data_IF_904180692626
#
_entry.id   IF_904180692626
#
_cell.length_a   1.000
_cell.length_b   1.000
_cell.length_c   1.000
_cell.angle_alpha   90.00
_cell.angle_beta   90.00
_cell.angle_gamma   90.00
#
_symmetry.space_group_name_H-M   'P 1'
#
loop_
_entity.id
_entity.type
_entity.pdbx_description
1 polymer ?
#
# COMPACT_ATOMS: atom_id res chain seq x y z
N UNK A 1 0.68 33.37 23.47
CA UNK A 1 0.94 32.36 23.35
C UNK A 1 2.26 32.53 21.85
N UNK A 2 3.41 31.92 22.22
CA UNK A 2 4.61 32.68 21.38
C UNK A 2 3.92 31.46 19.52
N UNK A 3 4.12 32.54 18.67
CA UNK A 3 3.97 31.46 17.93
C UNK A 3 5.09 30.79 16.55
N UNK A 4 5.84 31.38 17.04
CA UNK A 4 7.33 30.40 16.61
C UNK A 4 7.57 29.41 17.39
N UNK A 5 6.79 28.80 18.82
CA UNK A 5 7.60 28.13 19.56
C UNK A 5 6.18 26.40 18.46
N UNK A 6 5.00 27.38 18.54
CA UNK A 6 4.11 26.28 17.92
C UNK A 6 4.18 25.98 16.32
N UNK A 7 4.80 27.09 15.69
CA UNK A 7 5.62 26.86 14.17
C UNK A 7 6.66 25.19 14.47
N UNK A 8 7.41 26.09 15.23
CA UNK A 8 8.65 25.05 15.51
C UNK A 8 8.44 23.46 16.19
N UNK A 9 7.15 23.71 16.44
CA UNK A 9 6.26 22.32 17.21
C UNK A 9 6.02 21.36 15.99
N UNK A 10 5.24 21.88 14.88
CA UNK A 10 4.54 21.63 14.16
C UNK A 10 5.28 21.19 13.21
N UNK A 11 6.99 21.81 12.76
CA UNK A 11 7.81 21.58 12.37
C UNK A 11 8.63 19.96 12.57
N UNK A 12 9.11 20.05 14.11
CA UNK A 12 9.12 18.80 14.23
C UNK A 12 8.19 17.57 13.70
N UNK A 13 6.28 17.98 14.34
CA UNK A 13 5.97 16.49 14.26
C UNK A 13 5.91 16.15 12.38
N UNK A 14 5.90 17.51 11.54
CA UNK A 14 5.99 16.60 10.13
C UNK A 14 7.61 15.99 9.53
N UNK A 15 8.30 16.33 10.28
CA UNK A 15 9.52 15.72 10.19
C UNK A 15 9.89 14.32 10.69
N UNK A 16 9.09 14.28 11.74
CA UNK A 16 8.62 12.97 12.43
C UNK A 16 7.81 12.00 11.31
N UNK A 17 6.82 12.32 10.56
CA UNK A 17 5.88 11.65 9.54
C UNK A 17 6.91 11.56 8.21
N UNK A 18 7.93 12.44 8.03
CA UNK A 18 8.85 12.46 6.73
C UNK A 18 9.44 10.76 7.10
N UNK A 19 9.98 10.90 8.31
CA UNK A 19 10.88 9.55 8.89
C UNK A 19 10.38 8.43 8.55
N UNK A 20 8.70 8.48 9.12
CA UNK A 20 8.01 7.65 9.23
C UNK A 20 8.06 7.05 8.21
N UNK A 21 7.42 7.66 7.10
CA UNK A 21 7.25 7.42 5.50
C UNK A 21 8.37 6.92 4.91
N UNK A 22 9.88 7.06 5.31
CA UNK A 22 11.00 6.84 4.92
C UNK A 22 11.43 5.49 5.53
N UNK A 23 11.52 5.40 6.52
CA UNK A 23 11.25 4.21 7.63
C UNK A 23 10.58 2.84 6.55
N UNK A 24 9.72 3.17 6.57
CA UNK A 24 8.45 2.07 5.94
C UNK A 24 9.58 1.57 4.06
N UNK A 25 9.83 3.01 3.48
CA UNK A 25 10.46 2.81 2.24
C UNK A 25 11.71 1.68 2.47
N UNK A 26 12.44 1.64 3.48
CA UNK A 26 13.95 1.16 4.00
C UNK A 26 13.36 -0.01 4.42
N UNK A 27 12.76 -0.43 5.33
CA UNK A 27 12.02 -1.33 5.81
C UNK A 27 11.86 -2.36 4.30
N UNK A 28 10.98 -1.96 3.16
CA UNK A 28 10.23 -2.67 2.83
C UNK A 28 11.38 -3.02 0.35
N UNK A 29 12.51 -2.19 1.64
CA UNK A 29 13.16 -1.94 0.35
C UNK A 29 13.55 -3.45 -0.44
N UNK A 30 14.02 -4.40 0.15
CA UNK A 30 13.65 -5.96 -0.36
C UNK A 30 12.53 -6.46 -0.82
N UNK A 31 11.35 -5.66 -0.37
CA UNK A 31 10.60 -6.35 -0.44
C UNK A 31 9.92 -6.38 -1.89
N UNK A 32 10.13 -7.27 -2.66
CA UNK A 32 9.44 -7.60 -4.23
C UNK A 32 7.74 -6.75 -4.53
N UNK A 33 7.41 -6.26 -5.71
CA UNK A 33 6.20 -5.63 -5.94
C UNK A 33 5.97 -4.88 -5.10
N UNK A 34 6.99 -4.00 -4.08
CA UNK A 34 6.97 -2.68 -2.94
C UNK A 34 7.20 -1.56 -4.35
N UNK A 35 6.00 -0.87 -3.56
CA UNK A 35 5.66 0.63 -4.35
C UNK A 35 5.95 1.93 -3.36
N UNK A 36 7.49 2.38 -3.03
CA UNK A 36 7.54 3.96 -2.39
C UNK A 36 6.44 4.75 -1.94
N UNK A 37 6.71 4.91 -0.76
CA UNK A 37 5.49 6.02 -0.44
C UNK A 37 6.65 7.50 -0.56
N UNK A 38 5.67 8.99 -1.34
CA UNK A 38 6.46 9.74 -1.67
C UNK A 38 5.17 10.80 -0.64
N UNK A 39 5.57 11.23 0.55
CA UNK A 39 5.08 12.86 1.37
C UNK A 39 5.45 13.34 1.12
N UNK A 40 4.61 14.40 0.38
CA UNK A 40 4.49 15.88 0.04
C UNK A 40 4.30 17.05 0.70
N UNK A 41 4.76 18.21 1.32
CA UNK A 41 4.56 19.06 2.31
C UNK A 41 4.63 20.31 1.91
N UNK A 42 3.65 21.11 2.06
CA UNK A 42 3.03 22.27 1.88
C UNK A 42 3.01 23.33 2.99
N UNK A 43 3.32 24.75 2.83
CA UNK A 43 3.64 25.29 3.71
C UNK A 43 2.21 26.17 3.94
N UNK A 44 1.36 26.28 4.90
CA UNK A 44 0.38 26.79 5.74
C UNK A 44 0.67 28.73 5.76
N UNK A 45 -0.02 29.00 4.78
CA UNK A 45 -0.13 30.55 4.68
C UNK A 45 -1.28 31.00 5.48
N UNK A 46 -1.33 32.30 6.12
CA UNK A 46 -2.65 32.59 6.47
C UNK A 46 -2.56 33.70 5.95
N UNK A 47 -3.69 34.38 5.16
CA UNK A 47 -3.92 35.37 4.24
C UNK A 47 -5.06 36.21 5.49
N UNK A 48 -4.78 37.43 6.36
CA UNK A 48 -5.61 37.98 6.88
C UNK A 48 -5.48 38.61 6.02
N UNK A 49 -6.85 38.81 5.18
CA UNK A 49 -7.28 39.83 4.01
C UNK A 49 -7.80 40.98 5.15
N UNK A 50 -7.25 41.81 5.35
CA UNK A 50 -7.26 43.45 6.12
C UNK A 50 -7.05 43.95 5.22
N UNK A 51 -8.56 44.57 4.79
CA UNK A 51 -8.84 46.35 3.97
C UNK A 51 -7.29 47.09 3.10
N UNK A 52 -7.47 47.35 2.27
CA UNK A 52 -7.41 47.67 0.83
C UNK A 52 -6.09 48.51 0.80
N UNK A 53 -5.35 48.94 2.39
CA UNK A 53 -3.95 49.85 2.50
C UNK A 53 -3.31 49.23 3.03
N UNK A 54 -3.01 48.08 3.80
CA UNK A 54 -1.88 47.19 4.54
C UNK A 54 -1.80 46.33 3.63
N UNK A 55 -1.08 45.81 2.99
CA UNK A 55 -0.44 44.57 2.02
C UNK A 55 0.66 43.97 3.23
N UNK A 56 -0.19 43.25 4.21
CA UNK A 56 0.73 42.31 5.20
C UNK A 56 0.61 41.35 4.18
N UNK A 57 2.42 40.84 4.26
CA UNK A 57 3.16 39.42 3.49
C UNK A 57 2.50 38.98 4.52
N UNK A 58 1.94 37.79 3.38
CA UNK A 58 1.45 36.20 3.80
C UNK A 58 2.32 35.48 5.07
N UNK A 59 2.01 35.98 6.10
CA UNK A 59 2.92 34.99 7.27
C UNK A 59 2.75 33.60 7.20
N UNK A 60 3.91 32.51 6.75
CA UNK A 60 3.59 31.53 7.06
C UNK A 60 3.87 30.79 8.46
N UNK A 61 3.12 30.45 8.45
CA UNK A 61 1.92 29.84 10.37
C UNK A 61 2.43 28.45 10.72
N UNK A 62 3.27 27.45 9.43
CA UNK A 62 3.86 26.53 9.63
C UNK A 62 4.06 25.66 8.12
N UNK A 63 4.27 24.50 8.38
CA UNK A 63 3.77 23.21 7.18
C UNK A 63 3.01 22.14 8.03
N UNK A 64 2.31 21.42 6.59
CA UNK A 64 1.43 20.21 6.37
C UNK A 64 2.06 19.22 5.99
N UNK A 65 1.75 18.08 5.84
CA UNK A 65 1.94 16.87 4.82
C UNK A 65 0.53 16.97 4.05
N UNK A 66 0.77 17.05 2.58
CA UNK A 66 -0.85 17.54 1.95
C UNK A 66 -0.96 16.52 1.18
N UNK A 67 0.11 15.49 0.96
CA UNK A 67 -0.47 14.36 0.35
C UNK A 67 0.68 13.00 0.36
N UNK A 68 0.16 11.97 0.83
CA UNK A 68 0.93 10.39 0.56
C UNK A 68 0.95 10.20 -0.44
N UNK A 69 1.65 9.55 -1.40
CA UNK A 69 1.56 9.22 -2.67
C UNK A 69 2.05 8.35 -3.51
N UNK A 70 1.71 6.84 -3.23
CA UNK A 70 2.55 5.88 -4.03
C UNK A 70 2.82 6.03 -5.11
N UNK A 71 4.48 5.81 -5.42
CA UNK A 71 5.32 5.92 -6.74
C UNK A 71 5.17 4.56 -7.93
N UNK A 72 4.01 4.89 -8.54
CA UNK A 72 3.51 3.77 -9.76
C UNK A 72 4.88 3.57 -10.79
N UNK A 73 5.40 4.38 -10.91
CA UNK A 73 6.56 4.17 -11.60
C UNK A 73 7.43 2.83 -12.08
N UNK A 74 7.57 2.15 -13.39
CA UNK A 74 8.23 0.75 -13.25
C UNK A 74 9.97 0.51 -12.63
N UNK A 75 10.08 -0.12 -12.01
CA UNK A 75 11.45 -0.09 -11.47
C UNK A 75 11.89 -1.37 -12.55
N UNK A 76 13.13 -1.74 -12.14
CA UNK A 76 14.04 -2.55 -12.85
C UNK A 76 13.65 -4.23 -12.27
N UNK A 77 13.94 -5.04 -13.85
CA UNK A 77 13.51 -6.34 -13.54
C UNK A 77 14.95 -6.85 -12.92
N UNK A 78 14.94 -7.85 -11.94
CA UNK A 78 15.75 -8.93 -11.58
C UNK A 78 15.42 -10.05 -11.98
N UNK A 79 16.23 -10.94 -12.76
CA UNK A 79 16.16 -12.05 -12.81
C UNK A 79 16.76 -13.38 -11.75
N UNK A 80 15.49 -13.85 -10.79
CA UNK A 80 15.50 -15.08 -10.48
C UNK A 80 16.33 -16.27 -10.50
N UNK A 81 15.40 -16.93 -11.89
CA UNK A 81 15.52 -17.94 -12.19
C UNK A 81 14.88 -19.04 -11.92
N UNK A 82 13.70 -19.00 -10.81
CA UNK A 82 12.87 -19.99 -10.70
C UNK A 82 11.36 -19.52 -11.32
N UNK A 83 11.06 -20.76 -11.90
CA UNK A 83 9.81 -20.97 -12.23
C UNK A 83 8.80 -19.98 -12.39
N UNK A 84 8.48 -20.00 -11.12
CA UNK A 84 6.73 -19.60 -10.82
C UNK A 84 7.44 -17.87 -10.56
N UNK A 85 8.32 -17.50 -10.63
CA UNK A 85 8.37 -15.64 -10.57
C UNK A 85 8.17 -14.85 -11.88
N UNK A 86 6.95 -13.73 -11.48
CA UNK A 86 6.24 -13.29 -12.99
C UNK A 86 6.58 -11.87 -12.32
N UNK A 87 6.86 -10.67 -13.62
CA UNK A 87 7.34 -9.41 -13.62
C UNK A 87 5.75 -9.05 -14.48
N UNK A 88 5.24 -8.04 -14.09
CA UNK A 88 4.66 -7.25 -15.08
C UNK A 88 5.40 -5.87 -15.33
N UNK A 89 5.59 -6.07 -16.93
CA UNK A 89 6.10 -5.07 -17.69
C UNK A 89 5.01 -4.01 -17.97
N UNK A 90 5.13 -2.73 -17.53
CA UNK A 90 3.75 -1.99 -17.63
C UNK A 90 2.69 -1.55 -16.52
N UNK A 91 1.61 -1.53 -16.90
CA UNK A 91 0.73 -0.88 -15.60
C UNK A 91 0.02 -2.10 -15.43
N UNK A 92 -0.44 -2.10 -14.12
CA UNK A 92 -1.27 -3.68 -13.98
C UNK A 92 -1.28 -4.32 -12.76
N UNK A 93 -1.52 -5.13 -12.38
CA UNK A 93 -1.66 -6.36 -11.03
C UNK A 93 -2.27 -7.60 -11.31
N UNK A 94 -1.38 -8.41 -10.57
CA UNK A 94 -1.86 -9.55 -10.53
C UNK A 94 -3.58 -9.78 -9.90
N UNK A 95 -4.15 -10.35 -10.34
CA UNK A 95 -5.67 -10.91 -9.54
C UNK A 95 -5.13 -12.16 -9.04
N UNK A 96 -5.60 -12.27 -7.82
CA UNK A 96 -5.35 -13.40 -6.75
C UNK A 96 -7.04 -13.89 -6.44
N UNK A 97 -7.29 -14.71 -6.75
CA UNK A 97 -8.60 -15.22 -6.06
C UNK A 97 -8.23 -16.17 -5.37
N UNK A 98 -9.15 -16.59 -3.77
CA UNK A 98 -8.75 -17.03 -3.05
C UNK A 98 -10.07 -17.67 -2.63
N UNK A 99 -10.02 -19.39 -3.09
CA UNK A 99 -11.46 -20.22 -3.15
C UNK A 99 -12.06 -20.51 -2.17
N UNK A 100 -11.61 -20.80 -0.59
CA UNK A 100 -11.80 -20.89 0.02
C UNK A 100 -13.34 -19.22 0.82
N UNK A 101 -12.34 -18.25 0.57
CA UNK A 101 -13.23 -17.00 0.44
C UNK A 101 -14.22 -16.62 -0.47
N UNK A 102 -13.85 -16.99 -1.61
CA UNK A 102 -14.65 -16.34 -3.18
C UNK A 102 -13.92 -14.82 -3.49
N UNK A 103 -12.72 -14.32 -2.66
CA UNK A 103 -12.75 -13.05 -2.49
C UNK A 103 -11.47 -12.91 -3.54
N UNK A 104 -11.56 -11.81 -3.86
CA UNK A 104 -10.00 -11.13 -5.49
C UNK A 104 -9.34 -10.07 -4.51
N UNK A 105 -8.28 -10.76 -4.33
CA UNK A 105 -7.40 -9.47 -4.11
C UNK A 105 -6.28 -9.14 -5.45
N UNK A 106 -5.75 -8.06 -5.11
CA UNK A 106 -4.79 -7.28 -6.43
C UNK A 106 -3.43 -7.44 -5.32
N UNK A 107 -2.50 -7.88 -6.23
CA UNK A 107 -0.84 -7.60 -5.79
C UNK A 107 -0.24 -7.16 -7.05
N UNK A 108 1.38 -7.01 -6.52
CA UNK A 108 2.17 -6.53 -7.30
C UNK A 108 3.59 -7.90 -6.99
N UNK A 109 3.15 -8.38 -6.12
CA UNK A 109 4.17 -8.71 -5.80
C UNK A 109 3.95 -10.59 -6.64
N UNK A 110 5.31 -10.86 -7.48
CA UNK A 110 5.14 -11.60 -8.29
C UNK A 110 5.90 -13.22 -8.13
N UNK A 111 6.45 -12.75 -6.57
CA UNK A 111 7.29 -14.50 -6.26
C UNK A 111 6.18 -14.98 -5.80
N UNK A 112 5.14 -15.99 -6.77
CA UNK A 112 4.78 -17.20 -6.02
C UNK A 112 5.14 -18.25 -5.94
N UNK A 113 4.34 -19.50 -5.50
CA UNK A 113 5.03 -20.58 -4.72
C UNK A 113 3.85 -21.87 -4.96
N UNK A 114 4.24 -22.84 -5.30
CA UNK A 114 3.09 -23.89 -6.12
C UNK A 114 3.01 -24.12 -4.72
N UNK A 115 2.22 -24.65 -3.68
CA UNK A 115 1.78 -25.55 -2.88
C UNK A 115 0.47 -26.50 -3.00
N UNK A 116 0.21 -27.06 -2.51
CA UNK A 116 -0.85 -28.19 -2.17
C UNK A 116 -1.40 -27.99 -1.54
N UNK A 117 -3.06 -27.91 -1.50
CA UNK A 117 -3.83 -27.53 -0.57
C UNK A 117 -5.13 -28.30 -1.26
N UNK A 118 -5.97 -28.94 0.16
CA UNK A 118 -6.80 -29.90 0.21
C UNK A 118 -8.14 -28.86 0.41
N UNK A 119 -8.98 -29.30 -0.39
CA UNK A 119 -10.58 -28.16 -0.69
C UNK A 119 -11.40 -29.15 -0.32
N UNK A 120 -12.39 -28.90 0.67
CA UNK A 120 -13.15 -29.84 1.43
C UNK A 120 -14.30 -29.58 0.40
N UNK A 121 -14.68 -30.98 0.46
CA UNK A 121 -15.65 -31.14 -0.53
C UNK A 121 -17.02 -30.62 -0.34
N UNK A 122 -17.44 -30.19 -1.91
CA UNK A 122 -19.12 -29.38 -1.63
C UNK A 122 -19.92 -29.92 -1.41
N UNK A 123 -20.83 -29.34 -0.78
CA UNK A 123 -22.38 -30.10 -0.43
C UNK A 123 -23.08 -31.50 -1.33
N UNK A 124 -22.52 -30.87 -2.70
CA UNK A 124 -23.32 -31.66 -3.83
C UNK A 124 -22.47 -32.86 -3.62
N UNK A 125 -20.96 -32.95 -3.66
CA UNK A 125 -19.52 -33.72 -3.73
C UNK A 125 -20.33 -34.76 -2.14
N UNK A 126 -20.55 -34.18 -1.29
CA UNK A 126 -21.23 -34.85 0.02
C UNK A 126 -22.19 -35.41 -0.45
N UNK A 127 -23.63 -34.86 -1.25
CA UNK A 127 -24.74 -35.64 -0.80
C UNK A 127 -24.40 -36.75 -2.04
N UNK A 128 -23.46 -37.13 -2.91
CA UNK A 128 -23.10 -37.87 -4.44
C UNK A 128 -22.50 -38.80 -3.29
N UNK A 129 -21.54 -38.88 -2.16
CA UNK A 129 -20.81 -39.79 -1.70
C UNK A 129 -21.67 -40.61 -0.70
N UNK A 130 -22.68 -39.94 -0.14
CA UNK A 130 -23.46 -40.51 1.07
C UNK A 130 -24.44 -40.90 -0.08
N UNK A 131 -25.12 -40.89 -0.90
CA UNK A 131 -25.91 -41.74 -1.85
C UNK A 131 -25.08 -43.05 -1.81
N UNK A 132 -23.67 -43.43 -2.28
CA UNK A 132 -22.86 -44.26 -3.12
C UNK A 132 -22.25 -44.69 -1.60
N UNK A 133 -22.64 -44.43 -0.18
CA UNK A 133 -22.21 -45.44 0.94
C UNK A 133 -20.58 -45.04 1.15
N UNK A 134 -20.15 -44.04 0.29
CA UNK A 134 -18.50 -43.74 0.76
C UNK A 134 -18.81 -42.21 1.53
N UNK A 135 -17.88 -42.05 2.30
CA UNK A 135 -17.18 -40.95 2.87
C UNK A 135 -16.47 -39.89 1.80
N UNK A 136 -17.04 -38.13 1.82
CA UNK A 136 -16.60 -37.68 1.27
C UNK A 136 -15.30 -36.93 1.36
N UNK A 137 -14.07 -37.47 0.63
CA UNK A 137 -13.04 -37.42 0.91
C UNK A 137 -12.14 -35.82 0.36
N UNK A 138 -11.47 -34.82 1.16
CA UNK A 138 -11.05 -33.49 0.57
C UNK A 138 -10.25 -33.97 -0.71
N UNK A 139 -10.16 -33.01 -1.51
CA UNK A 139 -9.71 -33.76 -3.03
C UNK A 139 -8.17 -32.45 -2.61
N UNK A 140 -7.11 -32.87 -3.39
CA UNK A 140 -5.97 -31.85 -3.66
C UNK A 140 -5.97 -31.11 -4.79
#
# INVERSE_FOLDING_TARGET
MNMSFYSAAVGAIQQQQRMNVQSNNIANVNTHGFRAERASFGALMNRDVIGIDNAELPKGTGTRMTKATVDFNPSGFIETGRTFDFAINGDGFFALYDPPSGEISYTRDGAFTAAQYWVDPTEEEIAAAEANGEEAQPKP
#
